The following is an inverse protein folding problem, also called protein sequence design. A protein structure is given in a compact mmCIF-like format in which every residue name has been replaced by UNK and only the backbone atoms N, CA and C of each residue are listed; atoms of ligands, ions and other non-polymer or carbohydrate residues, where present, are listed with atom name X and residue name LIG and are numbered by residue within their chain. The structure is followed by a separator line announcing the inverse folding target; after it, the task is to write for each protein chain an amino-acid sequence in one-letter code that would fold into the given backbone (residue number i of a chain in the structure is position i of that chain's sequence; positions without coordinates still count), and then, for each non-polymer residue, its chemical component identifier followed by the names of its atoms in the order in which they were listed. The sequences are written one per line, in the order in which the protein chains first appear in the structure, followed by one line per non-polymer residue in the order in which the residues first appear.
data_IF_771311712322
#
_entry.id   IF_771311712322
#
_cell.length_a   1.000
_cell.length_b   1.000
_cell.length_c   1.000
_cell.angle_alpha   90.00
_cell.angle_beta   90.00
_cell.angle_gamma   90.00
#
_symmetry.space_group_name_H-M   'P 1'
#
loop_
_entity.id
_entity.type
_entity.pdbx_description
1 polymer ?
#
# COMPACT_ATOMS: atom_id res chain seq x y z
N UNK A 1 -24.09 8.37 19.55
CA UNK A 1 -22.90 8.86 18.41
C UNK A 1 -23.53 8.02 17.03
N UNK A 2 -23.37 8.32 15.49
CA UNK A 2 -23.65 7.64 14.37
C UNK A 2 -22.19 8.38 13.38
N UNK A 3 -21.71 7.57 12.45
CA UNK A 3 -21.01 7.28 12.17
C UNK A 3 -21.38 6.79 10.77
N UNK A 4 -21.68 7.57 9.24
CA UNK A 4 -22.08 6.99 8.15
C UNK A 4 -21.24 7.16 7.33
N UNK A 5 -20.71 6.40 6.72
CA UNK A 5 -20.08 6.59 5.06
C UNK A 5 -20.71 6.41 3.68
N UNK A 6 -20.85 7.44 3.19
CA UNK A 6 -21.52 7.29 1.80
C UNK A 6 -20.68 7.34 0.74
N UNK A 7 -20.81 6.39 -0.40
CA UNK A 7 -20.24 6.33 -1.57
C UNK A 7 -19.71 7.13 -2.73
N UNK A 8 -19.78 8.19 -2.98
CA UNK A 8 -19.89 9.01 -3.91
C UNK A 8 -19.50 8.69 -5.40
N UNK A 9 -19.82 10.04 -6.20
CA UNK A 9 -18.80 9.72 -7.66
C UNK A 9 -17.83 9.81 -7.93
N UNK A 10 -17.06 9.06 -8.76
CA UNK A 10 -15.50 8.89 -8.77
C UNK A 10 -15.24 9.99 -9.73
N UNK A 11 -16.20 10.71 -10.35
CA UNK A 11 -15.95 11.70 -11.53
C UNK A 11 -15.97 12.86 -11.31
N UNK A 12 -15.74 13.97 -11.87
CA UNK A 12 -15.99 15.44 -11.64
C UNK A 12 -17.56 15.58 -12.01
N UNK A 13 -18.13 15.94 -11.40
CA UNK A 13 -19.74 16.42 -11.67
C UNK A 13 -19.74 17.60 -12.43
N UNK A 14 -20.30 18.24 -12.58
CA UNK A 14 -20.85 19.42 -13.52
C UNK A 14 -22.10 20.61 -13.26
N UNK A 15 -22.22 21.26 -12.88
CA UNK A 15 -23.45 22.26 -13.25
C UNK A 15 -23.59 23.05 -13.95
N UNK A 16 -24.44 23.52 -15.33
CA UNK A 16 -24.51 24.32 -16.06
C UNK A 16 -22.59 24.91 -16.51
N UNK A 17 -22.03 23.85 -16.38
CA UNK A 17 -20.60 23.91 -16.59
C UNK A 17 -19.69 24.07 -16.04
N UNK A 18 -20.00 24.64 -14.84
CA UNK A 18 -19.27 25.11 -12.95
C UNK A 18 -18.72 23.68 -12.76
N UNK A 19 -17.65 23.46 -12.26
CA UNK A 19 -17.66 22.13 -11.85
C UNK A 19 -17.62 22.24 -10.06
N UNK A 20 -18.22 21.32 -9.44
CA UNK A 20 -18.35 20.86 -8.08
C UNK A 20 -17.17 20.73 -7.48
N UNK A 21 -16.62 21.70 -6.49
CA UNK A 21 -15.19 21.81 -5.66
C UNK A 21 -15.49 20.71 -4.62
N UNK A 22 -16.47 20.29 -3.69
CA UNK A 22 -16.36 20.19 -2.93
C UNK A 22 -18.24 19.84 -1.93
N UNK A 23 -18.41 19.00 -1.55
CA UNK A 23 -19.76 18.13 -1.11
C UNK A 23 -19.81 18.20 0.51
N UNK A 24 -20.15 19.17 1.28
CA UNK A 24 -20.24 19.22 2.49
C UNK A 24 -22.09 18.44 2.94
N UNK A 25 -21.30 17.29 3.44
CA UNK A 25 -23.10 16.27 3.59
C UNK A 25 -23.56 16.73 4.89
N UNK A 26 -24.64 16.86 4.98
CA UNK A 26 -25.37 17.36 5.79
C UNK A 26 -26.41 16.32 6.45
N UNK A 27 -26.53 15.62 7.66
CA UNK A 27 -27.75 14.67 8.04
C UNK A 27 -28.00 15.26 9.57
N UNK A 28 -28.89 14.94 10.08
CA UNK A 28 -29.95 15.12 11.23
C UNK A 28 -29.47 14.63 12.34
N UNK A 29 -29.33 15.56 13.75
CA UNK A 29 -29.08 14.92 14.84
C UNK A 29 -30.82 15.54 15.49
N UNK A 30 -31.12 13.91 15.95
CA UNK A 30 -32.43 13.57 16.63
C UNK A 30 -31.74 13.26 17.96
N UNK A 31 -33.43 13.10 18.83
CA UNK A 31 -33.35 13.22 20.44
C UNK A 31 -32.13 11.77 20.71
N UNK A 32 -31.60 11.87 21.56
CA UNK A 32 -30.50 10.76 21.68
C UNK A 32 -29.20 10.41 21.00
N UNK A 33 -29.29 11.05 19.60
CA UNK A 33 -27.91 11.24 19.57
C UNK A 33 -27.19 13.09 19.26
N UNK A 34 -26.29 13.11 20.10
CA UNK A 34 -25.76 14.71 20.69
C UNK A 34 -24.87 14.62 18.96
N UNK A 35 -24.42 13.48 18.25
CA UNK A 35 -23.42 13.88 17.42
C UNK A 35 -23.65 13.26 16.44
N UNK A 36 -23.36 13.74 15.47
CA UNK A 36 -23.75 12.68 13.51
C UNK A 36 -22.41 13.11 12.77
N UNK A 37 -21.56 12.16 12.19
CA UNK A 37 -20.40 12.72 11.46
C UNK A 37 -20.93 11.70 10.03
N UNK A 38 -20.98 12.08 9.13
CA UNK A 38 -21.28 11.92 7.90
C UNK A 38 -20.35 11.80 6.74
N UNK A 39 -19.92 10.56 6.23
CA UNK A 39 -18.54 10.81 5.19
C UNK A 39 -18.67 10.60 3.82
N UNK A 40 -18.46 11.29 3.09
CA UNK A 40 -18.78 11.31 1.39
C UNK A 40 -17.53 11.62 0.46
N UNK A 41 -17.29 10.17 -0.28
CA UNK A 41 -16.31 10.64 -1.07
C UNK A 41 -16.57 11.21 -2.47
N UNK A 42 -15.90 12.02 -2.89
CA UNK A 42 -16.14 12.82 -4.21
C UNK A 42 -14.90 13.02 -4.99
N UNK A 43 -14.72 12.50 -6.52
CA UNK A 43 -13.76 13.11 -6.76
C UNK A 43 -11.88 12.69 -6.22
N UNK A 44 -11.93 11.45 -5.96
CA UNK A 44 -10.84 11.22 -4.99
C UNK A 44 -10.86 12.38 -3.73
N UNK A 45 -11.54 12.97 -3.29
CA UNK A 45 -11.74 13.24 -2.18
C UNK A 45 -12.48 12.99 -1.32
N UNK A 46 -12.29 13.17 0.34
CA UNK A 46 -13.47 12.61 1.64
C UNK A 46 -13.51 13.74 2.10
N UNK A 47 -15.01 14.19 2.07
CA UNK A 47 -15.54 15.60 2.65
C UNK A 47 -16.09 14.81 4.11
N UNK A 48 -16.53 15.63 5.09
CA UNK A 48 -16.78 15.45 6.38
C UNK A 48 -17.65 16.36 6.67
N UNK A 49 -18.87 15.90 7.00
CA UNK A 49 -19.98 16.69 7.78
C UNK A 49 -19.86 16.53 9.03
N UNK A 50 -19.88 17.11 10.28
CA UNK A 50 -20.29 17.29 11.68
C UNK A 50 -21.10 17.67 12.19
N UNK A 51 -22.40 17.17 12.45
CA UNK A 51 -23.43 17.75 12.69
C UNK A 51 -23.76 17.50 14.24
N UNK A 52 -23.91 18.21 15.32
CA UNK A 52 -24.16 18.13 16.93
C UNK A 52 -25.25 19.05 17.55
N UNK A 53 -25.79 18.30 18.31
CA UNK A 53 -26.47 19.23 19.07
C UNK A 53 -25.82 20.57 19.72
N UNK A 54 -25.84 21.65 19.64
CA UNK A 54 -24.94 22.55 20.34
C UNK A 54 -25.40 22.83 22.07
N UNK A 55 -25.99 21.83 22.91
CA UNK A 55 -26.29 22.00 24.35
C UNK A 55 -25.11 20.98 24.68
N UNK A 56 -25.13 19.93 24.06
CA UNK A 56 -25.11 18.96 24.42
C UNK A 56 -23.46 18.32 23.83
N UNK A 57 -22.38 19.42 22.56
CA UNK A 57 -21.52 19.19 22.41
C UNK A 57 -21.21 20.54 22.00
N UNK A 58 -20.89 21.92 22.56
CA UNK A 58 -19.87 22.76 22.11
C UNK A 58 -19.20 23.32 21.51
N UNK A 59 -18.15 22.00 21.64
CA UNK A 59 -16.88 22.12 21.29
C UNK A 59 -16.76 20.90 19.89
N UNK A 60 -18.16 20.90 18.75
CA UNK A 60 -17.99 20.49 17.89
C UNK A 60 -16.53 20.90 16.87
N UNK A 61 -16.62 22.29 16.62
CA UNK A 61 -15.88 22.61 15.82
C UNK A 61 -14.15 22.29 16.32
N UNK A 62 -14.17 22.10 17.86
CA UNK A 62 -12.81 21.90 17.82
C UNK A 62 -12.60 20.11 17.69
N UNK A 63 -13.66 19.32 18.07
CA UNK A 63 -13.64 18.20 17.07
C UNK A 63 -13.29 18.06 15.88
N UNK A 64 -13.99 19.11 15.07
CA UNK A 64 -13.42 19.54 13.74
C UNK A 64 -11.66 19.47 13.09
N UNK A 65 -11.34 20.52 14.12
CA UNK A 65 -9.98 20.78 13.75
C UNK A 65 -8.72 19.26 14.71
N UNK A 66 -9.23 18.85 15.13
CA UNK A 66 -8.60 17.65 15.75
C UNK A 66 -8.28 16.77 14.79
N UNK A 67 -9.93 16.17 14.35
CA UNK A 67 -9.68 15.97 12.99
C UNK A 67 -8.45 16.07 12.16
N UNK A 68 -8.73 17.19 11.46
CA UNK A 68 -7.52 17.95 10.73
C UNK A 68 -6.19 17.47 10.81
N UNK A 69 -5.81 17.57 12.67
CA UNK A 69 -4.39 17.28 13.25
C UNK A 69 -4.29 16.31 12.89
N UNK A 70 -5.18 14.95 13.35
CA UNK A 70 -4.91 13.65 13.27
C UNK A 70 -4.78 12.84 12.11
N UNK A 71 -5.15 13.75 11.08
CA UNK A 71 -5.15 13.43 9.65
C UNK A 71 -3.88 13.70 9.06
N UNK A 72 -3.60 14.92 9.33
CA UNK A 72 -1.90 15.74 9.34
C UNK A 72 -0.91 14.61 10.01
N UNK A 73 -0.89 14.19 11.01
CA UNK A 73 -0.10 13.21 11.93
C UNK A 73 -0.01 11.93 10.98
N UNK A 74 -1.04 11.62 11.15
CA UNK A 74 -1.51 10.10 9.82
C UNK A 74 -0.36 10.12 8.70
N UNK A 75 -1.05 11.09 7.99
CA UNK A 75 0.32 11.30 6.82
C UNK A 75 1.56 11.49 6.83
N UNK A 76 2.17 11.94 8.15
CA UNK A 76 3.88 12.00 8.56
C UNK A 76 4.28 11.02 8.78
N UNK A 77 3.71 9.72 8.97
CA UNK A 77 3.56 8.40 8.95
C UNK A 77 4.35 7.58 7.95
N UNK A 78 4.87 6.87 8.02
CA UNK A 78 5.48 5.61 6.74
C UNK A 78 3.72 5.39 5.93
N UNK A 79 4.33 5.25 4.91
CA UNK A 79 3.04 4.52 4.30
C UNK A 79 3.14 2.99 3.94
N UNK A 80 2.27 2.27 3.73
CA UNK A 80 2.23 1.13 3.13
C UNK A 80 3.24 0.91 1.58
N UNK A 81 3.93 0.72 1.47
CA UNK A 81 4.94 0.54 0.19
C UNK A 81 6.73 1.17 0.84
N UNK A 82 6.28 1.61 1.58
CA UNK A 82 7.55 2.56 1.92
C UNK A 82 8.63 1.59 2.61
N UNK A 83 9.81 1.65 2.58
CA UNK A 83 11.09 0.84 2.88
C UNK A 83 11.38 0.18 4.29
N UNK A 84 10.92 1.11 5.00
CA UNK A 84 10.22 1.02 6.45
C UNK A 84 9.07 0.88 6.73
N UNK A 85 8.13 0.96 5.94
CA UNK A 85 6.77 0.37 6.65
C UNK A 85 6.88 -1.13 7.03
N UNK A 86 6.15 -1.47 8.35
CA UNK A 86 6.01 -2.73 9.20
C UNK A 86 5.39 -3.99 7.91
N UNK A 87 4.40 -2.84 7.17
CA UNK A 87 3.39 -3.98 6.48
C UNK A 87 4.65 -3.81 4.70
N UNK A 88 5.17 -3.36 4.76
CA UNK A 88 6.20 -3.20 3.26
C UNK A 88 6.59 -4.51 3.07
N UNK A 89 6.03 -5.18 1.83
CA UNK A 89 6.48 -6.83 1.69
C UNK A 89 8.04 -7.10 1.70
N UNK A 90 8.58 -7.41 2.70
CA UNK A 90 9.70 -8.19 2.56
C UNK A 90 10.10 -8.71 1.53
N UNK A 91 11.22 -7.84 0.49
CA UNK A 91 11.50 -8.64 -0.59
C UNK A 91 12.10 -10.14 -0.57
N UNK A 92 11.10 -10.96 -0.44
CA UNK A 92 11.48 -12.66 -0.40
C UNK A 92 12.33 -12.96 -1.40
N UNK A 93 13.60 -13.28 -1.13
CA UNK A 93 14.91 -12.92 -1.71
C UNK A 93 14.79 -14.36 -2.18
N UNK A 94 15.11 -13.77 -3.82
CA UNK A 94 15.28 -15.05 -4.92
C UNK A 94 15.57 -16.21 -4.64
N UNK A 95 17.09 -15.94 -3.62
CA UNK A 95 18.05 -17.01 -3.26
C UNK A 95 17.03 -18.22 -2.33
N UNK A 96 16.16 -17.73 -1.67
CA UNK A 96 15.26 -19.00 -0.73
C UNK A 96 14.32 -19.83 -1.48
N UNK A 97 14.18 -19.30 -2.55
CA UNK A 97 13.37 -19.41 -3.79
C UNK A 97 13.97 -20.97 -4.48
N UNK A 98 14.94 -19.98 -4.78
CA UNK A 98 15.87 -21.09 -5.74
C UNK A 98 15.98 -22.47 -5.20
N UNK A 99 16.57 -22.22 -3.44
CA UNK A 99 17.03 -22.82 -2.41
C UNK A 99 16.00 -24.34 -2.14
N UNK A 100 14.53 -23.55 -1.95
CA UNK A 100 13.62 -24.48 -1.74
C UNK A 100 13.06 -25.19 -3.35
N UNK A 101 13.41 -25.03 -4.42
CA UNK A 101 13.24 -25.82 -5.89
C UNK A 101 14.16 -26.71 -6.49
N UNK A 102 15.68 -26.16 -5.40
CA UNK A 102 16.96 -27.40 -5.43
C UNK A 102 16.82 -28.31 -4.79
N UNK A 103 16.28 -28.12 -3.36
CA UNK A 103 16.36 -29.40 -2.76
C UNK A 103 15.04 -29.90 -2.64
N UNK A 104 13.62 -29.56 -3.34
CA UNK A 104 12.56 -30.44 -3.49
C UNK A 104 12.67 -31.51 -5.01
N UNK A 105 13.87 -30.56 -5.88
CA UNK A 105 13.96 -31.85 -7.01
C UNK A 105 14.99 -32.65 -6.62
N UNK A 106 15.90 -32.51 -6.05
CA UNK A 106 17.00 -33.67 -5.16
C UNK A 106 16.89 -34.48 -4.62
N UNK A 107 15.43 -34.36 -3.94
CA UNK A 107 15.26 -35.12 -2.45
C UNK A 107 14.35 -36.10 -3.21
N UNK A 108 13.96 -36.19 -5.05
CA UNK A 108 12.90 -37.01 -5.21
C UNK A 108 13.67 -38.48 -5.84
N UNK A 109 15.34 -38.49 -5.84
CA UNK A 109 16.09 -39.79 -6.31
C UNK A 109 17.10 -39.70 -5.35
N UNK A 110 17.49 -41.28 -5.39
CA UNK A 110 18.53 -41.74 -4.40
C UNK A 110 17.83 -41.61 -3.20
N UNK A 111 17.71 -42.90 -2.61
CA UNK A 111 17.38 -43.38 -1.13
C UNK A 111 18.58 -44.82 -1.71
N UNK A 112 19.95 -44.24 -0.94
CA UNK A 112 20.92 -45.19 -0.69
C UNK A 112 22.06 -44.85 -0.75
N UNK A 113 22.74 -45.03 0.24
CA UNK A 113 24.00 -44.84 0.99
C UNK A 113 25.24 -44.24 0.19
N UNK A 114 25.15 -42.62 -0.07
CA UNK A 114 26.37 -42.18 -0.52
C UNK A 114 26.20 -41.19 -0.09
N UNK A 115 26.40 -40.30 1.47
CA UNK A 115 25.92 -38.92 2.22
C UNK A 115 27.12 -38.24 2.41
N UNK A 116 27.99 -38.79 2.12
CA UNK A 116 29.76 -37.70 2.02
C UNK A 116 29.31 -36.89 0.56
N UNK A 117 29.96 -37.75 -0.48
CA UNK A 117 30.41 -36.98 -1.71
C UNK A 117 29.40 -36.17 -2.17
N UNK A 118 27.90 -36.73 -2.04
CA UNK A 118 26.85 -36.20 -2.59
C UNK A 118 26.69 -34.74 -2.19
N UNK A 119 26.96 -34.45 -0.83
CA UNK A 119 26.94 -33.26 -0.18
C UNK A 119 27.68 -32.30 -0.71
N UNK A 120 29.01 -33.07 -0.72
CA UNK A 120 30.16 -31.90 -1.34
C UNK A 120 29.81 -31.36 -2.61
N UNK A 121 29.42 -32.40 -3.66
CA UNK A 121 28.95 -32.35 -5.25
C UNK A 121 28.00 -31.14 -5.31
N UNK A 122 26.87 -31.13 -4.21
CA UNK A 122 25.62 -29.96 -4.37
C UNK A 122 26.12 -28.90 -3.60
N UNK A 123 26.98 -28.96 -2.85
CA UNK A 123 27.63 -27.49 -2.15
C UNK A 123 28.20 -27.03 -3.32
N UNK A 124 29.24 -27.40 -4.16
CA UNK A 124 29.79 -27.15 -5.64
C UNK A 124 29.20 -26.45 -6.10
N UNK A 125 28.06 -27.31 -6.85
CA UNK A 125 27.16 -26.81 -8.08
C UNK A 125 26.11 -25.71 -7.48
N UNK A 126 25.93 -25.74 -5.90
CA UNK A 126 25.22 -24.42 -5.41
C UNK A 126 25.81 -23.31 -5.57
N UNK A 127 27.28 -23.18 -5.26
CA UNK A 127 28.14 -22.06 -5.39
C UNK A 127 28.79 -21.29 -6.71
N UNK A 128 28.56 -22.83 -8.01
CA UNK A 128 28.78 -22.10 -8.74
C UNK A 128 27.46 -21.84 -9.77
N UNK A 129 26.35 -21.79 -9.34
CA UNK A 129 25.21 -21.01 -9.50
C UNK A 129 25.16 -19.99 -8.80
N UNK A 130 25.19 -19.60 -7.72
CA UNK A 130 25.60 -18.65 -7.02
C UNK A 130 26.52 -17.04 -7.90
N UNK A 131 27.81 -17.80 -7.87
CA UNK A 131 28.81 -17.03 -8.88
C UNK A 131 27.97 -16.36 -10.16
N UNK A 132 27.55 -17.55 -10.96
CA UNK A 132 26.53 -17.56 -11.82
C UNK A 132 25.94 -16.04 -11.71
N UNK A 133 24.82 -16.22 -10.68
CA UNK A 133 23.23 -15.79 -10.82
C UNK A 133 24.21 -14.26 -10.35
N UNK A 134 24.94 -14.19 -9.35
CA UNK A 134 25.95 -12.49 -8.69
C UNK A 134 26.61 -12.41 -9.90
N UNK A 135 27.21 -12.32 -11.19
CA UNK A 135 27.87 -12.31 -12.17
C UNK A 135 26.40 -11.80 -13.29
N UNK A 136 25.44 -12.23 -13.45
CA UNK A 136 24.27 -11.46 -14.26
C UNK A 136 23.55 -10.61 -13.76
N UNK A 137 23.64 -10.81 -12.70
CA UNK A 137 22.80 -9.06 -11.32
C UNK A 137 24.06 -8.39 -11.85
N UNK A 138 25.10 -8.99 -11.89
CA UNK A 138 25.96 -7.06 -11.73
C UNK A 138 26.62 -6.57 -13.39
N UNK A 139 26.08 -7.77 -14.17
CA UNK A 139 26.22 -7.40 -15.85
C UNK A 139 24.79 -6.02 -15.85
N UNK A 140 23.82 -6.45 -15.86
CA UNK A 140 22.59 -5.85 -15.30
C UNK A 140 22.46 -4.82 -15.07
N UNK A 141 23.13 -4.24 -14.13
CA UNK A 141 23.16 -2.81 -13.45
C UNK A 141 24.40 -1.94 -13.94
N UNK A 142 24.91 -2.42 -14.97
CA UNK A 142 26.15 -1.72 -15.47
C UNK A 142 26.00 -1.27 -17.11
N UNK A 143 24.30 -1.24 -17.62
CA UNK A 143 24.01 -0.81 -18.59
C UNK A 143 23.37 0.81 -18.39
N UNK A 144 23.46 1.88 -19.50
CA UNK A 144 23.19 3.26 -19.41
C UNK A 144 22.10 3.39 -20.16
N UNK A 145 21.00 4.20 -19.31
CA UNK A 145 20.06 4.29 -20.17
C UNK A 145 19.57 5.36 -21.69
N UNK A 146 19.53 5.12 -22.69
CA UNK A 146 19.53 5.71 -23.97
C UNK A 146 17.91 6.41 -24.12
N UNK A 147 17.75 7.36 -23.76
CA UNK A 147 16.59 8.46 -24.25
C UNK A 147 15.94 8.17 -25.69
N UNK A 148 14.55 8.06 -25.84
CA UNK A 148 13.89 7.76 -26.84
C UNK A 148 12.72 8.90 -27.28
N UNK A 149 12.83 9.27 -28.15
CA UNK A 149 11.55 10.53 -28.77
C UNK A 149 10.85 10.44 -28.39
N UNK A 150 9.74 11.59 -28.77
CA UNK A 150 8.20 11.22 -28.63
C UNK A 150 7.96 11.30 -30.29
N UNK A 151 7.09 11.17 -31.38
CA UNK A 151 6.45 11.58 -32.30
C UNK A 151 5.06 12.58 -32.37
N UNK A 152 5.03 13.44 -32.69
CA UNK A 152 3.88 14.79 -33.00
C UNK A 152 2.59 13.88 -33.79
N UNK A 153 1.77 14.82 -33.73
CA UNK A 153 0.84 14.63 -34.48
C UNK A 153 -0.63 15.75 -33.94
#
# INVERSE_FOLDING_TARGET
MVISNVPGPPVPLYMAGAKMLTNYPTSIVVHGLALNITVQSYDQSLDFGLMADAQAMPEVAELAAAIRVAFEDLQALPQPGDPDHADTPKPQSLIGRAQRSITGVVGGAVKGAVGKVTKSVVDTAIDSARGTLVSQVRRRSARPATKKTAPRR
#
